data_IF_438035587453
#
_entry.id   IF_438035587453
#
_cell.length_a   1.000
_cell.length_b   1.000
_cell.length_c   1.000
_cell.angle_alpha   90.00
_cell.angle_beta   90.00
_cell.angle_gamma   90.00
#
_symmetry.space_group_name_H-M   'P 1'
#
loop_
_entity.id
_entity.type
_entity.pdbx_description
1 polymer ?
#
# COMPACT_ATOMS: atom_id res chain seq x y z
N UNK A 1 -4.90 17.04 -10.84
CA UNK A 1 -4.21 15.56 -11.35
C UNK A 1 -5.08 14.75 -11.80
N UNK A 2 -4.21 14.04 -12.67
CA UNK A 2 -4.63 13.08 -13.56
C UNK A 2 -5.01 11.57 -12.85
N UNK A 3 -5.78 11.44 -12.68
CA UNK A 3 -6.34 9.79 -11.90
C UNK A 3 -5.85 9.20 -12.68
N UNK A 4 -5.13 7.95 -12.06
CA UNK A 4 -4.32 6.92 -12.44
C UNK A 4 -5.46 5.54 -12.48
N UNK A 5 -4.97 4.78 -13.40
CA UNK A 5 -5.90 4.02 -13.56
C UNK A 5 -5.72 2.62 -13.96
N UNK A 6 -6.06 1.52 -13.96
CA UNK A 6 -5.59 0.34 -14.16
C UNK A 6 -4.98 0.31 -15.64
N UNK A 7 -3.59 -0.46 -15.84
CA UNK A 7 -3.09 -0.01 -16.82
C UNK A 7 -2.25 1.07 -16.95
N UNK A 8 -1.74 2.15 -16.19
CA UNK A 8 -1.13 2.92 -16.36
C UNK A 8 0.40 2.52 -15.67
N UNK A 9 1.40 3.07 -15.88
CA UNK A 9 2.11 2.81 -15.18
C UNK A 9 2.41 3.28 -14.00
N UNK A 10 2.72 2.59 -12.75
CA UNK A 10 2.60 3.20 -11.41
C UNK A 10 3.86 4.41 -11.34
N UNK A 11 3.37 5.21 -10.89
CA UNK A 11 4.74 6.56 -10.36
C UNK A 11 5.70 5.52 -9.69
N UNK A 12 7.17 6.00 -10.07
CA UNK A 12 8.26 5.19 -9.18
C UNK A 12 8.21 6.27 -7.90
N UNK A 13 8.77 5.76 -6.66
CA UNK A 13 9.26 6.33 -5.34
C UNK A 13 10.36 5.77 -4.78
N UNK A 14 10.84 6.29 -3.99
CA UNK A 14 11.90 6.07 -3.40
C UNK A 14 11.95 7.32 -1.77
N UNK A 15 11.40 6.46 -1.09
CA UNK A 15 11.53 7.27 0.42
C UNK A 15 12.30 6.24 1.43
N UNK A 16 12.30 6.72 2.55
CA UNK A 16 12.84 6.04 3.93
C UNK A 16 11.17 5.47 4.42
N UNK A 17 11.74 3.97 4.90
CA UNK A 17 10.85 2.92 5.20
C UNK A 17 11.01 2.32 6.43
N UNK A 18 10.57 1.44 7.12
CA UNK A 18 11.12 0.53 8.48
C UNK A 18 11.86 -0.95 8.08
N UNK A 19 12.09 -0.64 6.56
CA UNK A 19 12.97 -1.82 5.91
C UNK A 19 14.44 -1.47 5.79
N UNK A 20 15.36 -2.08 5.37
CA UNK A 20 16.84 -1.67 4.88
C UNK A 20 16.61 -0.51 4.17
N UNK A 21 17.43 0.32 4.59
CA UNK A 21 17.67 1.58 3.49
C UNK A 21 16.52 1.88 2.98
N UNK A 22 16.21 2.54 1.85
CA UNK A 22 15.44 3.14 1.38
C UNK A 22 14.00 2.37 0.37
N UNK A 23 12.95 2.17 0.36
CA UNK A 23 12.08 1.76 -0.72
C UNK A 23 12.15 2.20 -1.58
N UNK A 24 12.48 1.57 -2.86
CA UNK A 24 12.00 2.19 -4.29
C UNK A 24 11.03 1.21 -5.11
N UNK A 25 10.19 1.70 -5.75
CA UNK A 25 9.18 0.64 -6.17
C UNK A 25 9.65 0.21 -7.48
N UNK A 26 10.97 0.94 -8.42
CA UNK A 26 11.06 0.44 -9.66
C UNK A 26 12.15 -0.78 -9.63
N UNK A 27 12.83 -0.97 -8.05
CA UNK A 27 13.41 -2.26 -7.55
C UNK A 27 12.87 -3.11 -7.43
N UNK A 28 11.55 -3.16 -7.40
CA UNK A 28 10.76 -4.62 -6.97
C UNK A 28 10.08 -5.74 -8.57
N UNK A 29 10.43 -4.54 -9.89
CA UNK A 29 10.30 -5.02 -10.77
C UNK A 29 10.49 -7.08 -11.47
N UNK A 30 9.17 -7.82 -11.27
CA UNK A 30 9.54 -9.04 -11.46
C UNK A 30 8.31 -9.17 -10.80
N UNK A 31 8.45 -8.65 -9.26
CA UNK A 31 7.24 -9.39 -8.17
C UNK A 31 5.85 -8.17 -8.16
N UNK A 32 4.79 -9.17 -7.43
CA UNK A 32 3.64 -7.89 -7.20
C UNK A 32 4.04 -7.15 -6.35
N UNK A 33 3.40 -6.21 -6.13
CA UNK A 33 3.57 -5.15 -4.84
C UNK A 33 2.14 -4.76 -4.46
N UNK A 34 1.92 -4.46 -3.47
CA UNK A 34 0.50 -4.16 -3.22
C UNK A 34 0.96 -2.88 -1.96
N UNK A 35 0.56 -1.86 -2.40
CA UNK A 35 0.43 -0.62 -1.81
C UNK A 35 -0.51 0.05 -1.11
N UNK A 36 -0.67 -0.22 0.31
CA UNK A 36 -1.79 0.17 1.33
C UNK A 36 -1.50 1.53 1.59
N UNK A 37 -2.56 2.39 1.22
CA UNK A 37 -1.55 4.02 1.66
C UNK A 37 -2.79 4.03 3.18
N UNK A 38 -3.14 4.40 3.88
CA UNK A 38 -4.00 4.85 4.79
C UNK A 38 -3.72 6.37 5.19
N UNK A 39 -4.67 6.89 6.40
CA UNK A 39 -4.03 8.62 6.75
C UNK A 39 -2.94 8.78 7.54
N UNK A 40 -2.94 8.19 8.78
CA UNK A 40 -2.10 7.87 10.20
C UNK A 40 -1.53 6.84 11.12
N UNK A 41 -0.53 7.20 11.42
CA UNK A 41 -0.54 5.78 12.40
C UNK A 41 -1.29 6.09 13.81
N UNK A 42 -1.50 5.28 14.80
CA UNK A 42 -2.22 5.11 15.72
C UNK A 42 -3.65 5.84 15.97
N UNK A 43 -4.39 5.86 14.70
CA UNK A 43 -5.64 6.25 14.37
C UNK A 43 -6.38 5.30 14.37
N UNK A 44 -7.67 4.85 14.89
CA UNK A 44 -8.20 3.64 14.88
C UNK A 44 -8.88 3.09 13.50
N UNK A 45 -9.18 3.75 12.55
CA UNK A 45 -9.06 2.72 11.74
C UNK A 45 -8.15 1.98 10.98
N UNK A 46 -6.97 3.10 11.31
CA UNK A 46 -5.72 2.70 10.31
C UNK A 46 -4.91 1.23 11.41
N UNK A 47 -4.94 1.40 12.77
CA UNK A 47 -4.71 0.35 13.52
C UNK A 47 -5.82 -0.85 13.26
N UNK A 48 -6.93 -1.05 13.14
CA UNK A 48 -7.63 -2.13 12.97
C UNK A 48 -7.22 -2.63 11.52
N UNK A 49 -6.96 -2.14 10.30
CA UNK A 49 -6.62 -2.13 8.83
C UNK A 49 -5.09 -3.28 9.44
N UNK A 50 -4.00 -2.09 9.76
CA UNK A 50 -2.85 -2.72 10.15
C UNK A 50 -2.86 -3.69 10.55
N UNK A 51 -3.50 -4.38 11.86
CA UNK A 51 -3.76 -5.77 12.69
C UNK A 51 -4.56 -6.37 12.17
N UNK A 52 -5.13 -6.19 11.20
CA UNK A 52 -6.04 -7.20 9.91
C UNK A 52 -5.18 -7.56 9.44
N UNK A 53 -4.41 -6.95 9.24
CA UNK A 53 -3.38 -7.50 7.65
C UNK A 53 -1.99 -8.52 8.62
N UNK A 54 -2.23 -8.19 9.97
CA UNK A 54 -0.87 -8.81 11.36
C UNK A 54 -1.63 -10.03 11.27
N UNK A 55 -2.90 -10.37 11.61
CA UNK A 55 -3.97 -11.26 12.00
C UNK A 55 -3.70 -12.33 10.86
N UNK A 56 -3.72 -12.02 9.90
CA UNK A 56 -3.83 -12.43 8.26
C UNK A 56 -2.99 -12.98 7.65
N UNK A 57 -1.36 -12.45 8.17
CA UNK A 57 -0.31 -12.50 7.62
C UNK A 57 0.08 -13.88 7.14
N UNK A 58 0.00 -14.80 7.26
CA UNK A 58 0.13 -16.47 6.71
C UNK A 58 -0.64 -16.01 5.37
N UNK A 59 -1.88 -15.58 5.11
CA UNK A 59 -2.90 -15.33 4.22
C UNK A 59 -2.31 -14.65 3.19
N UNK A 60 -2.30 -13.77 3.59
CA UNK A 60 -1.31 -12.68 2.61
C UNK A 60 0.11 -12.86 2.42
N UNK A 61 1.03 -13.90 2.72
CA UNK A 61 2.26 -13.98 2.57
C UNK A 61 1.97 -15.76 1.45
N UNK A 62 1.22 -16.09 1.58
CA UNK A 62 0.57 -17.05 0.62
C UNK A 62 0.66 -16.61 -0.94
N UNK A 63 -0.01 -15.28 -0.38
CA UNK A 63 -0.14 -14.79 -2.20
C UNK A 63 0.87 -14.68 -3.21
N UNK A 64 1.84 -14.80 -2.14
CA UNK A 64 3.29 -14.05 -3.35
C UNK A 64 3.49 -13.05 -3.74
N UNK A 65 3.18 -11.68 -2.87
CA UNK A 65 3.27 -10.58 -2.74
C UNK A 65 4.10 -9.91 -1.99
N UNK A 66 4.83 -8.82 -2.41
CA UNK A 66 5.27 -7.70 -1.22
C UNK A 66 4.32 -6.80 -1.01
N UNK A 67 3.70 -6.40 0.31
CA UNK A 67 3.06 -5.69 0.95
C UNK A 67 3.95 -4.48 1.50
N UNK A 68 3.68 -3.42 1.45
CA UNK A 68 3.46 -2.07 2.17
C UNK A 68 2.69 -0.62 2.59
N UNK A 69 2.68 -0.83 3.65
CA UNK A 69 1.86 0.56 3.97
C UNK A 69 2.51 1.52 3.89
N UNK A 70 1.69 2.91 3.42
CA UNK A 70 2.43 4.19 3.16
C UNK A 70 1.35 5.52 4.00
N UNK A 71 2.22 6.30 4.87
CA UNK A 71 1.14 7.37 5.31
C UNK A 71 2.42 8.39 5.59
N UNK A 72 2.18 9.27 5.98
CA UNK A 72 2.78 10.71 6.43
C UNK A 72 3.69 10.74 7.10
N UNK A 73 3.27 10.32 8.17
CA UNK A 73 4.34 10.25 9.33
C UNK A 73 5.79 9.55 8.93
N UNK A 74 6.74 9.92 9.67
CA UNK A 74 8.40 9.58 9.98
C UNK A 74 8.53 8.25 10.10
N UNK A 75 9.57 7.37 9.91
CA UNK A 75 10.05 6.25 10.32
C UNK A 75 10.00 5.98 11.79
N UNK A 76 10.37 6.55 12.41
CA UNK A 76 10.16 6.91 14.23
C UNK A 76 8.92 6.56 14.53
N UNK A 77 7.75 6.99 14.07
CA UNK A 77 6.62 6.90 13.96
C UNK A 77 5.84 5.55 13.43
N UNK A 78 6.52 5.13 12.34
CA UNK A 78 6.05 3.83 11.80
C UNK A 78 7.04 2.79 12.35
N UNK A 79 8.09 2.82 13.22
CA UNK A 79 8.81 1.64 13.81
C UNK A 79 7.74 1.81 15.37
N UNK A 80 7.61 2.49 16.19
CA UNK A 80 6.68 2.15 17.18
C UNK A 80 4.88 2.44 16.95
N UNK A 81 4.87 2.16 15.55
CA UNK A 81 3.59 1.83 15.26
C UNK A 81 3.48 0.00 15.10
N UNK A 82 4.65 0.03 14.32
CA UNK A 82 4.87 -1.86 14.14
C UNK A 82 5.24 -2.65 15.44
N UNK A 83 5.59 -1.51 16.51
CA UNK A 83 6.26 -2.46 17.82
C UNK A 83 5.24 -2.41 18.76
N UNK A 84 4.16 -1.21 19.10
CA UNK A 84 3.19 -1.02 19.75
C UNK A 84 1.82 -2.29 19.55
N UNK A 85 1.79 -2.48 17.99
CA UNK A 85 0.75 -3.33 17.54
C UNK A 85 0.92 -4.69 17.01
N UNK A 86 2.77 -4.85 17.10
CA UNK A 86 3.07 -6.07 16.80
C UNK A 86 2.91 -6.05 14.74
N UNK A 87 3.18 -5.33 14.12
CA UNK A 87 2.26 -4.84 12.96
C UNK A 87 3.35 -5.95 11.92
N UNK A 88 2.88 -6.86 11.00
CA UNK A 88 3.70 -7.43 10.15
C UNK A 88 4.10 -6.91 8.60
N UNK A 89 3.60 -5.83 8.52
CA UNK A 89 3.43 -5.20 7.15
C UNK A 89 4.37 -4.23 7.15
N UNK A 90 5.53 -3.84 6.60
CA UNK A 90 6.28 -2.61 6.19
C UNK A 90 5.36 -1.47 6.53
N UNK A 91 6.59 -0.22 6.86
CA UNK A 91 5.91 0.57 6.08
C UNK A 91 6.61 2.39 5.91
N UNK A 92 6.21 2.93 5.01
CA UNK A 92 7.23 3.56 4.09
C UNK A 92 6.29 5.03 4.41
N UNK A 93 7.07 5.77 4.66
CA UNK A 93 7.35 7.47 5.25
C UNK A 93 7.61 8.24 4.23
N UNK A 94 6.27 8.71 4.17
CA UNK A 94 5.78 9.40 2.61
C UNK A 94 5.54 11.10 3.37
N UNK A 95 6.49 11.72 4.18
CA UNK A 95 6.78 12.92 4.43
C UNK A 95 6.13 14.07 3.68
N UNK A 96 5.43 15.09 3.49
CA UNK A 96 4.90 15.81 2.82
C UNK A 96 3.57 15.50 1.91
N UNK A 97 3.35 13.95 1.73
CA UNK A 97 2.20 13.54 0.40
C UNK A 97 2.79 13.45 -0.85
N UNK A 98 3.99 13.35 -1.09
CA UNK A 98 4.44 13.56 -2.34
C UNK A 98 4.21 11.82 -3.38
N UNK A 99 4.23 11.04 -2.30
CA UNK A 99 3.97 9.93 -3.24
C UNK A 99 2.16 9.90 -3.58
N UNK A 100 2.02 10.15 -2.40
CA UNK A 100 0.28 10.02 -2.46
C UNK A 100 -0.85 11.20 -3.16
N UNK A 101 0.15 12.40 -3.47
CA UNK A 101 -0.05 12.98 -4.29
C UNK A 101 0.14 12.42 -5.97
N UNK A 102 1.26 11.52 -5.96
CA UNK A 102 1.61 11.17 -7.32
C UNK A 102 0.57 10.12 -7.79
N UNK A 103 0.10 9.28 -6.85
CA UNK A 103 -0.86 8.54 -7.02
C UNK A 103 -2.39 9.05 -7.09
N UNK A 104 -2.42 10.60 -6.92
CA UNK A 104 -3.68 10.99 -6.84
C UNK A 104 -4.75 10.76 -5.96
N UNK A 105 -4.28 10.51 -4.74
CA UNK A 105 -5.24 10.53 -3.42
C UNK A 105 -5.01 11.32 -2.61
N UNK A 106 -3.98 12.72 -2.90
CA UNK A 106 -3.90 13.64 -1.83
C UNK A 106 -5.40 14.34 -2.45
N UNK A 107 -6.05 14.98 -1.72
CA UNK A 107 -7.24 15.49 -1.49
C UNK A 107 -7.13 16.72 -0.31
N UNK A 108 -7.47 17.93 -0.74
CA UNK A 108 -7.05 19.21 0.76
C UNK A 108 -6.30 18.93 1.93
N UNK A 109 -5.38 18.69 1.04
CA UNK A 109 -3.86 18.11 2.00
C UNK A 109 -4.33 16.65 3.39
N UNK A 110 -4.83 16.18 2.47
CA UNK A 110 -4.91 14.97 3.38
C UNK A 110 -5.23 13.75 2.08
N UNK A 111 -4.29 12.58 2.68
CA UNK A 111 -4.20 11.46 2.21
C UNK A 111 -5.95 10.59 2.20
N UNK A 112 -6.54 9.96 1.11
CA UNK A 112 -7.36 9.15 0.50
C UNK A 112 -6.78 7.41 1.12
N UNK A 113 -7.45 7.17 2.31
CA UNK A 113 -6.97 5.48 2.52
C UNK A 113 -7.20 4.58 1.01
N UNK A 114 -6.35 3.94 0.72
CA UNK A 114 -6.68 3.18 -0.92
C UNK A 114 -5.45 2.20 -1.21
N UNK A 115 -6.04 1.20 -2.15
CA UNK A 115 -5.12 0.13 -2.06
C UNK A 115 -4.80 0.29 -3.80
N UNK A 116 -3.41 0.15 -3.87
CA UNK A 116 -3.35 -0.35 -5.33
C UNK A 116 -2.14 -1.40 -5.64
N UNK A 117 -2.63 -2.42 -6.22
CA UNK A 117 -1.21 -3.78 -6.91
C UNK A 117 -0.77 -2.95 -8.06
N UNK A 118 0.38 -3.12 -8.26
CA UNK A 118 1.37 -3.02 -8.68
C UNK A 118 1.89 -4.37 -9.71
N UNK A 119 1.69 -4.70 -10.96
CA UNK A 119 2.03 -6.11 -11.36
C UNK A 119 4.03 -5.92 -11.81
N UNK A 120 4.62 -7.14 -11.93
CA UNK A 120 5.69 -7.86 -12.11
C UNK A 120 6.53 -6.30 -13.60
N UNK A 121 5.21 -5.85 -14.02
CA UNK A 121 6.05 -4.92 -15.47
C UNK A 121 5.93 -3.47 -14.69
N UNK A 122 5.63 -3.08 -13.07
CA UNK A 122 5.31 -1.71 -13.19
C UNK A 122 4.36 -0.86 -13.20
N UNK A 123 3.30 -1.61 -13.66
CA UNK A 123 1.72 -1.28 -14.05
C UNK A 123 0.70 -1.20 -12.69
N UNK A 124 -0.25 -0.67 -12.94
CA UNK A 124 -0.95 -0.69 -11.99
C UNK A 124 -2.38 -1.68 -12.49
N UNK A 125 -2.56 -2.47 -11.46
CA UNK A 125 -3.45 -3.50 -12.17
C UNK A 125 -4.23 -3.91 -10.91
N UNK A 126 -4.65 -2.99 -10.09
CA UNK A 126 -5.93 -2.75 -9.27
C UNK A 126 -5.87 -1.27 -8.76
N UNK A 127 -6.96 -0.76 -8.45
CA UNK A 127 -7.15 0.56 -7.77
C UNK A 127 -8.12 0.20 -6.70
N UNK A 128 -8.15 0.75 -5.70
CA UNK A 128 -8.93 0.75 -4.96
C UNK A 128 -9.05 2.04 -3.80
N UNK A 129 -9.92 2.79 -4.06
CA UNK A 129 -9.75 4.38 -3.53
C UNK A 129 -11.26 4.17 -2.58
N UNK A 130 -11.11 4.39 -1.11
CA UNK A 130 -12.32 4.69 -0.88
C UNK A 130 -12.62 6.70 -0.38
N UNK A 131 -14.05 6.60 -0.41
CA UNK A 131 -14.48 8.15 -0.31
C UNK A 131 -14.52 8.54 1.20
N UNK A 132 -14.44 7.43 2.02
CA UNK A 132 -14.59 8.27 3.36
C UNK A 132 -13.17 7.16 3.71
N UNK A 133 -13.35 7.69 5.42
CA UNK A 133 -11.80 6.92 5.79
C UNK A 133 -12.50 6.21 7.18
N UNK A 134 -13.44 5.89 6.81
CA UNK A 134 -14.00 4.95 7.71
C UNK A 134 -13.73 3.00 7.35
N UNK A 135 -13.54 3.19 6.18
CA UNK A 135 -13.83 1.31 5.82
C UNK A 135 -12.12 1.23 4.79
N UNK A 136 -12.16 -0.25 5.21
CA UNK A 136 -10.21 -0.27 4.50
C UNK A 136 -10.79 -2.30 3.75
N UNK A 137 -9.90 -2.21 2.99
CA UNK A 137 -9.48 -3.56 1.94
C UNK A 137 -8.92 -4.49 3.14
N UNK A 138 -9.90 -4.99 3.48
CA UNK A 138 -9.27 -6.65 4.15
C UNK A 138 -8.12 -7.74 3.30
N UNK A 139 -7.44 -8.62 4.55
CA UNK A 139 -6.86 -9.53 4.03
C UNK A 139 -7.63 -10.32 2.57
N UNK A 140 -8.69 -10.93 2.65
CA UNK A 140 -9.31 -11.34 1.86
C UNK A 140 -9.67 -10.86 0.48
N UNK A 141 -9.91 -9.13 0.98
CA UNK A 141 -10.15 -8.62 -0.46
C UNK A 141 -8.94 -8.51 -0.79
N UNK A 142 -7.68 -8.11 -0.41
CA UNK A 142 -6.65 -8.02 -1.33
C UNK A 142 -6.63 -9.23 -1.91
N UNK A 143 -6.28 -10.26 -1.22
CA UNK A 143 -5.85 -11.76 -1.59
C UNK A 143 -6.95 -11.94 -3.13
N UNK A 144 -8.01 -11.75 -2.89
CA UNK A 144 -9.27 -11.58 -4.05
C UNK A 144 -8.87 -10.58 -5.39
N UNK A 145 -8.29 -9.70 -5.04
CA UNK A 145 -8.00 -8.56 -5.66
C UNK A 145 -6.96 -9.21 -6.69
N UNK A 146 -5.49 -9.56 -5.85
CA UNK A 146 -4.26 -10.36 -6.65
C UNK A 146 -4.99 -11.42 -7.23
N UNK A 147 -5.76 -12.23 -7.06
CA UNK A 147 -6.36 -13.67 -7.65
C UNK A 147 -6.78 -13.00 -9.15
N UNK A 148 -7.45 -12.04 -9.11
CA UNK A 148 -8.10 -11.63 -10.10
C UNK A 148 -7.08 -10.68 -11.35
N UNK A 149 -6.05 -9.62 -10.41
CA UNK A 149 -4.64 -9.18 -11.35
C UNK A 149 -4.33 -10.03 -11.84
N UNK A 150 -4.12 -11.37 -11.26
CA UNK A 150 -2.73 -12.43 -12.00
C UNK A 150 -3.89 -12.92 -13.19
N UNK A 151 -5.03 -13.50 -12.80
CA UNK A 151 -5.63 -14.26 -13.74
C UNK A 151 -6.09 -12.90 -15.36
N UNK A 152 -5.89 -11.86 -15.17
CA UNK A 152 -6.39 -11.33 -16.09
C UNK A 152 -4.67 -10.89 -17.17
N UNK A 153 -3.71 -10.76 -16.25
CA UNK A 153 -2.03 -10.88 -16.52
C UNK A 153 -1.96 -11.84 -17.66
N UNK A 154 -2.45 -13.61 -17.29
CA UNK A 154 -2.58 -14.88 -17.64
C UNK A 154 -3.27 -14.55 -18.89
N UNK A 155 -4.18 -13.98 -19.18
CA UNK A 155 -5.22 -13.65 -20.18
C UNK A 155 -4.80 -12.76 -21.07
N UNK A 156 -4.23 -11.91 -21.26
CA UNK A 156 -3.35 -10.93 -21.40
C UNK A 156 -1.89 -11.18 -22.14
#
# INVERSE_FOLDING_TARGET
MAKLNVGDEAPDFQKPWTGEGEFKLSERRGDWVVLAFYPGDETSVCTRQLCEYRDNADKLESVDAEMVGISPQGVDSHESFIAHHNLTVPLVADEGLEVAGAYGIKVAGVLRRAIFIVDPDGRIAHRDVKALGLSFTDSDGIAAALAEARAAAAAG
#
